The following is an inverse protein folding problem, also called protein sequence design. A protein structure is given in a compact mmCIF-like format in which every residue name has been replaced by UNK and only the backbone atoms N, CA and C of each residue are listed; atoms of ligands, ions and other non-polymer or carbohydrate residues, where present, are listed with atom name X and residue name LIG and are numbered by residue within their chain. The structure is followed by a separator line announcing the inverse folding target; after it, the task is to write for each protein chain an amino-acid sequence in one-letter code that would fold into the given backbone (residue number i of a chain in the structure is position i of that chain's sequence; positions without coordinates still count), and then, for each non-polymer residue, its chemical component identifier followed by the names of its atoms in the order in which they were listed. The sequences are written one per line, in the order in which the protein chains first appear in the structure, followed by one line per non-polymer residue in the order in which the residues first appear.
data_IF_267889691972
#
_entry.id   IF_267889691972
#
_cell.length_a   1.000
_cell.length_b   1.000
_cell.length_c   1.000
_cell.angle_alpha   90.00
_cell.angle_beta   90.00
_cell.angle_gamma   90.00
#
_symmetry.space_group_name_H-M   'P 1'
#
loop_
_entity.id
_entity.type
_entity.pdbx_description
1 polymer ?
#
# COMPACT_ATOMS: atom_id res chain seq x y z
N UNK A 1 20.39 25.92 100.50
CA UNK A 1 19.01 25.19 100.21
C UNK A 1 18.73 25.54 98.94
N UNK A 2 18.82 25.72 97.85
CA UNK A 2 17.83 25.29 96.49
C UNK A 2 18.40 24.78 95.53
N UNK A 3 17.15 23.67 95.38
CA UNK A 3 17.38 22.82 94.70
C UNK A 3 17.10 23.23 93.24
N UNK A 4 17.99 23.02 92.14
CA UNK A 4 18.60 23.34 90.96
C UNK A 4 17.67 22.25 89.80
N UNK A 5 16.82 22.30 89.63
CA UNK A 5 15.70 21.19 88.99
C UNK A 5 16.43 20.82 87.66
N UNK A 6 17.11 20.52 86.76
CA UNK A 6 17.42 20.23 85.51
C UNK A 6 16.54 19.37 84.41
N UNK A 7 15.91 20.34 83.60
CA UNK A 7 15.07 19.85 82.77
C UNK A 7 15.79 19.24 81.48
N UNK A 8 15.34 17.99 81.68
CA UNK A 8 16.01 17.18 80.15
C UNK A 8 15.67 17.08 79.01
N UNK A 9 15.68 18.16 78.16
CA UNK A 9 15.30 18.33 76.58
C UNK A 9 15.90 17.18 75.99
N UNK A 10 14.51 16.28 75.42
CA UNK A 10 14.94 15.45 74.23
C UNK A 10 14.88 15.93 73.17
N UNK A 11 15.97 16.01 72.37
CA UNK A 11 16.27 16.35 71.02
C UNK A 11 15.66 15.29 70.10
N UNK A 12 14.49 15.10 69.38
CA UNK A 12 13.86 13.71 68.78
C UNK A 12 14.39 14.53 67.49
N UNK A 13 16.02 13.77 66.69
CA UNK A 13 16.11 13.77 65.24
C UNK A 13 15.39 13.27 64.45
N UNK A 14 14.91 13.82 64.11
CA UNK A 14 13.80 13.02 62.75
C UNK A 14 14.64 13.01 61.47
N UNK A 15 15.60 11.82 61.39
CA UNK A 15 16.04 11.70 60.39
C UNK A 15 15.43 11.21 58.72
N UNK A 16 15.35 12.42 58.04
CA UNK A 16 14.77 12.53 56.66
C UNK A 16 15.23 11.19 55.86
N UNK A 17 15.14 10.04 55.83
CA UNK A 17 15.18 9.39 54.55
C UNK A 17 14.75 9.83 53.32
N UNK A 18 15.65 10.44 52.43
CA UNK A 18 15.51 11.27 51.26
C UNK A 18 15.48 9.69 50.41
N UNK A 19 14.92 9.05 50.27
CA UNK A 19 14.80 8.10 48.99
C UNK A 19 14.37 8.69 48.01
N UNK A 20 16.37 8.28 46.97
CA UNK A 20 16.15 8.82 45.82
C UNK A 20 15.48 7.45 44.93
N UNK A 21 14.70 7.84 44.77
CA UNK A 21 13.63 6.92 43.51
C UNK A 21 14.20 7.07 42.08
N UNK A 22 15.51 6.59 41.75
CA UNK A 22 15.79 6.29 40.61
C UNK A 22 14.46 6.03 39.69
N UNK A 23 14.37 6.64 38.93
CA UNK A 23 13.20 6.30 37.86
C UNK A 23 13.96 6.24 36.61
N UNK A 24 13.85 4.61 36.38
CA UNK A 24 14.29 3.51 35.41
C UNK A 24 13.25 3.77 34.41
N UNK A 25 13.62 4.86 33.44
CA UNK A 25 12.75 4.94 32.43
C UNK A 25 13.37 3.33 31.65
N UNK A 26 12.30 3.06 31.86
CA UNK A 26 12.17 1.31 31.41
C UNK A 26 11.66 1.80 29.72
N UNK A 27 12.98 2.37 29.05
CA UNK A 27 12.46 2.29 27.81
C UNK A 27 11.52 1.37 26.65
N UNK A 28 11.29 1.06 27.39
CA UNK A 28 10.04 0.33 26.25
C UNK A 28 9.64 0.64 24.91
N UNK A 29 10.38 0.10 24.14
CA UNK A 29 10.70 -0.07 22.74
C UNK A 29 10.18 -1.15 22.53
N UNK A 30 8.91 -1.24 22.75
CA UNK A 30 8.06 -2.29 22.48
C UNK A 30 7.57 -1.83 21.14
N UNK A 31 7.86 -2.42 19.98
CA UNK A 31 7.19 -1.93 18.73
C UNK A 31 6.35 -2.87 18.70
N UNK A 32 4.85 -2.05 18.87
CA UNK A 32 4.32 -2.43 18.40
C UNK A 32 3.69 -2.76 16.69
N UNK A 33 3.83 -3.76 16.74
CA UNK A 33 3.99 -4.17 15.20
C UNK A 33 2.16 -3.98 14.77
N UNK A 34 2.01 -3.44 14.18
CA UNK A 34 0.49 -2.89 14.13
C UNK A 34 -0.27 -4.11 12.94
N UNK A 35 -1.18 -4.14 13.76
CA UNK A 35 -1.61 -5.91 13.45
C UNK A 35 -2.29 -5.41 11.79
N UNK A 36 -2.25 -5.17 10.64
CA UNK A 36 -3.19 -5.25 9.70
C UNK A 36 -4.00 -5.58 9.38
N UNK A 37 -4.04 -6.58 9.57
CA UNK A 37 -5.08 -7.45 9.29
C UNK A 37 -6.50 -6.90 9.72
N UNK A 38 -6.49 -5.85 11.14
CA UNK A 38 -7.52 -5.74 11.99
C UNK A 38 -7.62 -4.39 11.58
N UNK A 39 -7.31 -3.61 10.80
CA UNK A 39 -7.27 -2.27 10.45
C UNK A 39 -8.80 -2.12 9.64
N UNK A 40 -9.36 -1.80 10.70
CA UNK A 40 -10.91 -0.76 9.85
C UNK A 40 -9.98 0.72 9.59
N UNK A 41 -10.95 0.99 8.11
CA UNK A 41 -11.31 2.49 8.22
C UNK A 41 -12.46 3.00 8.57
N UNK A 42 -11.58 4.40 9.13
CA UNK A 42 -13.48 5.39 10.24
C UNK A 42 -13.17 6.67 8.95
N UNK A 43 -14.30 6.80 8.46
CA UNK A 43 -14.81 8.13 7.52
C UNK A 43 -14.69 9.12 8.00
N UNK A 44 -13.69 9.86 7.02
CA UNK A 44 -12.87 11.25 7.35
C UNK A 44 -11.92 10.83 7.90
N UNK A 45 -11.08 9.63 7.89
CA UNK A 45 -9.45 9.48 8.20
C UNK A 45 -9.00 9.55 7.13
N UNK A 46 -7.63 9.97 7.18
CA UNK A 46 -6.59 9.59 6.10
C UNK A 46 -6.92 8.27 5.37
N UNK A 47 -6.45 8.13 4.15
CA UNK A 47 -6.51 6.99 2.78
C UNK A 47 -5.78 6.07 3.34
N UNK A 48 -4.16 6.84 4.33
CA UNK A 48 -3.08 5.67 4.65
C UNK A 48 -2.56 6.06 5.99
N UNK A 49 -1.93 5.31 6.29
CA UNK A 49 -0.79 5.20 7.85
C UNK A 49 0.21 4.89 7.43
N UNK A 50 1.10 5.76 7.91
CA UNK A 50 2.74 5.22 7.55
C UNK A 50 3.29 4.21 9.07
N UNK A 51 3.61 3.25 8.57
CA UNK A 51 4.46 2.47 9.75
C UNK A 51 5.55 2.53 9.85
N UNK A 52 6.22 1.71 10.92
CA UNK A 52 7.37 1.98 11.09
C UNK A 52 8.19 3.33 11.12
N UNK A 53 7.44 4.53 11.57
CA UNK A 53 7.74 5.98 11.28
C UNK A 53 8.40 6.23 9.95
N UNK A 54 7.60 5.36 9.01
CA UNK A 54 7.94 5.42 7.49
C UNK A 54 8.98 4.94 6.90
N UNK A 55 9.26 4.41 7.75
CA UNK A 55 10.71 3.21 6.94
C UNK A 55 10.42 1.93 6.92
N UNK A 56 11.07 1.57 5.97
CA UNK A 56 10.87 0.43 5.24
C UNK A 56 11.28 -0.97 6.05
N UNK A 57 10.86 -2.11 6.25
CA UNK A 57 11.42 -3.59 7.08
C UNK A 57 12.51 -4.37 5.83
N UNK A 58 13.50 -3.44 4.42
CA UNK A 58 13.54 -3.95 3.85
C UNK A 58 15.27 -3.88 3.87
N UNK A 59 15.81 -5.06 3.11
CA UNK A 59 17.70 -4.64 3.30
C UNK A 59 18.11 -4.25 1.88
N UNK A 60 18.75 -3.21 2.13
CA UNK A 60 19.48 -2.87 0.42
C UNK A 60 20.16 -3.67 -0.16
N UNK A 61 20.89 -4.43 0.57
CA UNK A 61 21.95 -5.81 0.02
C UNK A 61 21.24 -6.62 -0.60
N UNK A 62 20.15 -6.75 -0.13
CA UNK A 62 18.73 -7.58 -0.77
C UNK A 62 19.08 -7.61 -2.24
N UNK A 63 18.74 -6.49 -2.81
CA UNK A 63 18.94 -6.26 -4.67
C UNK A 63 20.69 -7.26 -4.94
N UNK A 64 20.10 -7.93 -5.88
CA UNK A 64 21.29 -8.56 -6.46
C UNK A 64 21.16 -8.38 -7.79
N UNK A 65 20.40 -9.03 -8.47
CA UNK A 65 19.99 -8.20 -10.22
C UNK A 65 18.03 -8.22 -9.93
N UNK A 66 17.91 -7.71 -11.23
CA UNK A 66 16.85 -7.18 -11.63
C UNK A 66 15.65 -8.14 -11.86
N UNK A 67 14.73 -8.44 -11.33
CA UNK A 67 13.53 -9.47 -11.46
C UNK A 67 12.44 -8.60 -10.44
N UNK A 68 11.05 -9.98 -10.95
CA UNK A 68 10.28 -9.63 -9.62
C UNK A 68 9.85 -11.36 -9.04
N UNK A 69 9.89 -11.27 -8.04
CA UNK A 69 9.25 -12.31 -6.73
C UNK A 69 7.82 -12.17 -7.20
N UNK A 70 6.88 -12.98 -7.60
CA UNK A 70 5.24 -13.24 -7.82
C UNK A 70 5.08 -14.03 -6.53
N UNK A 71 4.50 -13.76 -5.38
CA UNK A 71 4.20 -14.87 -4.96
C UNK A 71 2.87 -15.67 -5.85
N UNK A 72 2.51 -16.92 -5.48
CA UNK A 72 1.18 -17.56 -5.97
C UNK A 72 -0.02 -17.63 -5.42
N UNK A 73 -0.95 -17.28 -5.40
CA UNK A 73 -2.40 -17.01 -5.03
C UNK A 73 -2.61 -17.64 -4.18
N UNK A 74 -3.03 -17.90 -3.13
CA UNK A 74 -3.51 -18.85 -2.01
C UNK A 74 -5.20 -19.32 -2.18
N UNK A 75 -5.39 -20.18 -1.07
CA UNK A 75 -6.60 -21.38 -1.57
C UNK A 75 -7.64 -20.42 -2.09
N UNK A 76 -7.54 -19.40 -1.38
CA UNK A 76 -9.14 -18.88 -2.46
C UNK A 76 -9.12 -18.08 -3.86
N UNK A 77 -7.66 -18.01 -4.19
CA UNK A 77 -7.42 -17.51 -5.49
C UNK A 77 -6.78 -15.86 -5.45
N UNK A 78 -6.71 -15.66 -4.40
CA UNK A 78 -6.27 -14.28 -3.63
C UNK A 78 -4.84 -14.08 -2.94
N UNK A 79 -4.19 -12.71 -4.32
CA UNK A 79 -3.12 -12.36 -3.90
C UNK A 79 -2.77 -11.75 -2.44
N UNK A 80 -2.33 -13.03 -1.07
CA UNK A 80 -2.15 -12.79 0.21
C UNK A 80 -1.05 -13.00 0.89
N UNK A 81 0.04 -12.93 -0.30
CA UNK A 81 0.91 -12.74 0.12
C UNK A 81 1.79 -11.53 -0.66
N UNK A 82 3.07 -11.31 -0.26
CA UNK A 82 3.71 -10.48 -0.72
C UNK A 82 4.54 -10.48 -2.01
N UNK A 83 4.44 -9.64 -2.98
CA UNK A 83 5.25 -9.47 -4.16
C UNK A 83 6.16 -8.32 -4.21
N UNK A 84 7.38 -8.68 -4.40
CA UNK A 84 8.61 -7.75 -4.20
C UNK A 84 9.32 -7.71 -6.04
N UNK A 85 9.50 -6.53 -6.16
CA UNK A 85 10.31 -5.63 -6.86
C UNK A 85 11.83 -5.82 -6.87
N UNK A 86 12.75 -6.05 -7.73
CA UNK A 86 14.00 -5.54 -7.71
C UNK A 86 13.89 -4.86 -8.75
N UNK A 87 14.00 -3.75 -9.23
CA UNK A 87 14.08 -2.60 -9.73
C UNK A 87 14.90 -1.70 -10.54
N UNK A 88 14.84 -1.73 -11.45
CA UNK A 88 16.13 -0.48 -12.26
C UNK A 88 15.37 -0.20 -13.37
N UNK A 89 15.95 1.32 -13.88
CA UNK A 89 15.62 2.14 -14.32
C UNK A 89 15.17 1.86 -16.12
N UNK A 90 15.95 0.44 -16.63
CA UNK A 90 14.78 -0.06 -17.50
C UNK A 90 13.81 -1.34 -17.50
N UNK A 91 13.10 -0.97 -16.31
CA UNK A 91 11.53 -1.41 -15.65
C UNK A 91 10.72 -0.21 -16.01
N UNK A 92 11.38 1.10 -16.19
CA UNK A 92 10.16 1.97 -16.82
C UNK A 92 9.29 1.80 -17.95
N UNK A 93 8.18 1.81 -17.66
CA UNK A 93 7.53 1.08 -19.23
C UNK A 93 7.26 2.28 -20.07
N UNK A 94 7.05 1.94 -21.02
CA UNK A 94 6.18 2.96 -21.98
C UNK A 94 5.00 3.13 -22.13
N UNK A 95 4.22 4.02 -21.31
CA UNK A 95 2.62 4.11 -21.50
C UNK A 95 2.00 3.66 -22.84
N UNK A 96 2.89 4.20 -24.08
CA UNK A 96 2.09 3.54 -25.25
C UNK A 96 1.99 2.62 -25.61
N UNK A 97 2.34 1.66 -24.84
CA UNK A 97 2.40 -0.13 -24.91
C UNK A 97 1.24 -0.59 -23.96
N UNK A 98 0.82 0.39 -23.12
CA UNK A 98 -0.13 -0.54 -22.51
C UNK A 98 -1.39 -1.18 -23.20
N UNK A 99 -1.36 -2.60 -22.72
CA UNK A 99 -2.24 -3.67 -23.06
C UNK A 99 -3.41 -3.70 -22.45
N UNK A 100 -4.21 -4.10 -23.60
CA UNK A 100 -5.85 -4.72 -22.61
C UNK A 100 -5.86 -5.29 -21.70
N UNK A 101 -6.42 -5.02 -20.65
CA UNK A 101 -6.53 -5.89 -19.36
C UNK A 101 -7.83 -6.92 -19.53
N UNK A 102 -7.73 -8.20 -19.38
CA UNK A 102 -8.72 -9.14 -19.56
C UNK A 102 -8.76 -10.15 -18.78
N UNK A 103 -8.19 -10.30 -17.56
CA UNK A 103 -8.05 -10.91 -16.44
C UNK A 103 -9.01 -10.56 -15.51
N UNK A 104 -9.18 -10.97 -14.26
CA UNK A 104 -9.99 -10.70 -13.20
C UNK A 104 -9.69 -10.87 -11.67
N UNK A 105 -9.30 -10.25 -11.02
CA UNK A 105 -8.87 -10.53 -9.22
C UNK A 105 -10.28 -11.24 -8.56
N UNK A 106 -10.08 -11.77 -7.73
CA UNK A 106 -11.03 -12.32 -6.44
C UNK A 106 -12.02 -10.68 -6.52
N UNK A 107 -13.31 -11.43 -5.83
CA UNK A 107 -14.22 -10.09 -5.48
C UNK A 107 -14.58 -8.92 -6.49
N UNK A 108 -14.21 -9.24 -7.74
CA UNK A 108 -14.76 -8.26 -8.92
C UNK A 108 -16.22 -7.79 -9.03
N UNK A 109 -16.69 -6.91 -8.69
CA UNK A 109 -17.94 -6.63 -8.85
C UNK A 109 -17.52 -5.03 -9.77
N UNK A 110 -17.66 -4.73 -10.54
CA UNK A 110 -17.35 -3.48 -11.33
C UNK A 110 -19.30 -2.78 -11.31
N UNK A 111 -18.61 -1.70 -10.59
CA UNK A 111 -20.08 -0.79 -11.32
C UNK A 111 -19.26 0.66 -11.56
N UNK A 112 -20.37 1.72 -12.28
CA UNK A 112 -20.27 2.68 -12.79
C UNK A 112 -21.07 4.07 -12.04
N UNK A 113 -20.54 4.48 -11.39
CA UNK A 113 -21.11 5.40 -10.70
C UNK A 113 -21.07 6.84 -11.08
N UNK A 114 -21.50 7.92 -12.00
CA UNK A 114 -21.56 8.88 -12.49
C UNK A 114 -20.74 8.98 -13.39
N UNK A 115 -20.47 7.39 -14.07
CA UNK A 115 -19.66 6.96 -14.98
C UNK A 115 -18.51 7.17 -14.67
N UNK A 116 -18.11 7.06 -14.15
CA UNK A 116 -16.76 6.03 -13.33
C UNK A 116 -16.55 5.35 -12.56
N UNK A 117 -15.83 4.49 -13.00
CA UNK A 117 -15.46 2.85 -12.33
C UNK A 117 -14.94 3.20 -11.05
N UNK A 118 -15.79 2.19 -10.24
CA UNK A 118 -15.38 2.51 -8.43
C UNK A 118 -14.43 1.55 -8.07
N UNK A 119 -13.84 0.44 -8.93
CA UNK A 119 -13.02 -0.51 -8.72
C UNK A 119 -12.24 -0.49 -9.76
N UNK A 120 -10.45 -0.69 -9.56
CA UNK A 120 -9.48 -0.57 -10.41
C UNK A 120 -9.22 -2.44 -10.34
N UNK A 121 -8.83 -2.78 -11.58
CA UNK A 121 -7.19 -4.14 -11.25
C UNK A 121 -6.10 -3.38 -10.95
N UNK A 122 -5.62 -3.87 -9.66
CA UNK A 122 -4.98 -3.23 -8.99
C UNK A 122 -3.98 -3.88 -9.11
N UNK A 123 -2.65 -3.42 -9.29
CA UNK A 123 -1.08 -4.25 -9.67
C UNK A 123 -0.55 -3.90 -8.07
N UNK A 124 0.15 -4.97 -7.68
CA UNK A 124 1.24 -4.78 -6.90
C UNK A 124 2.42 -4.76 -7.35
N UNK A 125 2.71 -4.61 -8.24
CA UNK A 125 3.76 -4.45 -8.90
C UNK A 125 3.67 -3.37 -10.18
N UNK A 126 3.99 -1.76 -10.40
CA UNK A 126 3.15 -1.13 -10.85
C UNK A 126 2.92 -1.48 -12.51
N UNK A 127 2.50 -1.48 -13.40
CA UNK A 127 2.70 -1.48 -14.87
C UNK A 127 3.68 -0.60 -15.05
N UNK A 128 3.69 0.26 -14.61
CA UNK A 128 5.04 1.41 -14.76
C UNK A 128 6.17 1.53 -14.43
N UNK A 129 6.64 0.62 -13.56
CA UNK A 129 7.72 -0.05 -12.80
C UNK A 129 7.92 -1.05 -13.32
N UNK A 130 7.44 -1.93 -14.13
CA UNK A 130 7.62 -3.33 -14.21
C UNK A 130 8.03 -3.86 -15.79
N UNK A 131 8.21 -2.63 -16.69
CA UNK A 131 8.75 -3.02 -18.27
C UNK A 131 10.13 -3.93 -18.12
N UNK A 132 9.83 -4.78 -19.13
CA UNK A 132 10.34 -5.92 -19.41
C UNK A 132 10.25 -7.02 -18.10
N UNK A 133 10.14 -6.62 -17.25
CA UNK A 133 8.97 -8.33 -16.92
C UNK A 133 7.95 -8.44 -17.29
N UNK A 134 8.25 -10.45 -17.33
CA UNK A 134 7.16 -11.17 -17.72
C UNK A 134 6.22 -11.79 -16.44
N UNK A 135 5.57 -12.98 -16.65
CA UNK A 135 4.34 -13.09 -15.47
C UNK A 135 5.03 -14.22 -14.74
N UNK A 136 6.76 -14.53 -14.87
CA UNK A 136 7.59 -15.65 -14.38
C UNK A 136 8.36 -14.51 -13.50
N UNK A 137 8.10 -13.38 -13.57
CA UNK A 137 9.10 -12.17 -12.69
C UNK A 137 10.64 -12.09 -13.28
N UNK A 138 10.59 -12.53 -14.50
CA UNK A 138 12.17 -12.57 -15.10
C UNK A 138 12.34 -11.19 -16.26
N UNK A 139 13.36 -10.82 -16.07
CA UNK A 139 13.58 -9.52 -17.02
C UNK A 139 13.94 -9.98 -18.70
N UNK A 140 12.69 -9.64 -19.74
CA UNK A 140 13.41 -10.26 -20.90
C UNK A 140 12.87 -8.45 -21.75
N UNK A 141 14.13 -8.00 -22.40
CA UNK A 141 13.94 -7.28 -23.19
C UNK A 141 13.06 -7.07 -24.32
N UNK A 142 12.55 -7.50 -25.08
CA UNK A 142 11.17 -8.03 -25.98
C UNK A 142 9.83 -7.45 -25.28
N UNK A 143 10.09 -7.97 -23.72
CA UNK A 143 8.86 -7.68 -22.97
C UNK A 143 8.83 -6.41 -22.77
N UNK A 144 8.36 -5.30 -23.93
CA UNK A 144 8.04 -3.69 -23.42
C UNK A 144 7.12 -3.25 -22.35
N UNK A 145 6.14 -4.61 -22.34
CA UNK A 145 4.90 -3.79 -22.15
C UNK A 145 4.74 -3.54 -20.84
N UNK A 146 5.36 -4.26 -19.77
CA UNK A 146 5.44 -4.83 -18.37
C UNK A 146 3.98 -6.06 -17.89
N UNK A 147 4.45 -6.18 -16.86
CA UNK A 147 3.23 -7.45 -16.39
C UNK A 147 1.51 -6.62 -16.45
N UNK A 148 0.90 -7.00 -17.33
CA UNK A 148 -0.70 -5.95 -16.74
C UNK A 148 -1.49 -7.24 -16.44
N UNK A 149 -1.20 -8.41 -17.18
CA UNK A 149 -2.62 -9.48 -17.12
C UNK A 149 -1.97 -10.88 -15.75
N UNK A 150 -0.91 -10.94 -15.18
CA UNK A 150 -0.64 -11.47 -14.48
C UNK A 150 -1.55 -11.44 -12.94
N UNK A 151 -2.20 -12.57 -12.64
CA UNK A 151 -3.10 -12.82 -11.94
C UNK A 151 -2.64 -12.38 -10.44
N UNK A 152 -1.32 -12.98 -10.74
CA UNK A 152 -0.16 -13.08 -9.21
C UNK A 152 -0.11 -11.75 -8.99
N UNK A 153 -0.32 -10.73 -9.73
CA UNK A 153 -0.22 -9.21 -9.73
C UNK A 153 -1.03 -8.70 -9.40
N UNK A 154 -2.42 -9.20 -9.42
CA UNK A 154 -3.78 -8.39 -9.56
C UNK A 154 -4.21 -8.57 -7.85
N UNK A 155 -5.06 -7.46 -7.83
CA UNK A 155 -6.14 -7.54 -7.04
C UNK A 155 -7.10 -6.56 -6.78
N UNK A 156 -8.18 -6.81 -6.54
CA UNK A 156 -9.64 -5.58 -6.55
C UNK A 156 -9.37 -4.67 -5.74
N UNK A 157 -9.06 -3.31 -5.98
CA UNK A 157 -9.07 -2.25 -5.49
C UNK A 157 -9.58 -1.37 -5.68
N UNK A 158 -10.01 -0.41 -4.82
CA UNK A 158 -11.06 0.95 -5.41
C UNK A 158 -10.42 1.73 -6.27
N UNK A 159 -10.97 2.65 -6.97
CA UNK A 159 -10.46 3.35 -8.04
C UNK A 159 -9.85 4.91 -7.15
N UNK A 160 -10.51 5.05 -5.88
CA UNK A 160 -9.58 5.90 -5.31
C UNK A 160 -8.76 5.49 -4.87
N UNK A 161 -8.39 4.13 -3.98
CA UNK A 161 -7.13 3.86 -3.60
C UNK A 161 -5.90 3.77 -4.65
N UNK A 162 -6.31 2.87 -5.80
CA UNK A 162 -5.27 3.13 -6.82
C UNK A 162 -5.13 4.55 -7.49
N UNK A 163 -5.72 5.01 -8.09
CA UNK A 163 -5.34 6.35 -8.46
C UNK A 163 -4.91 7.32 -8.12
N UNK A 164 -5.50 7.88 -6.70
CA UNK A 164 -5.37 9.18 -5.28
C UNK A 164 -3.87 8.93 -4.71
N UNK A 165 -4.08 7.29 -4.07
CA UNK A 165 -3.11 7.14 -3.19
C UNK A 165 -2.13 6.51 -3.52
N UNK A 166 -2.57 5.27 -3.99
CA UNK A 166 -1.12 4.21 -4.08
C UNK A 166 -0.23 4.96 -5.48
N UNK A 167 -0.54 5.61 -6.40
CA UNK A 167 -0.28 6.56 -7.50
C UNK A 167 0.74 7.15 -6.65
N UNK A 168 0.60 8.22 -5.69
CA UNK A 168 1.55 8.91 -4.93
C UNK A 168 2.86 8.20 -4.87
N UNK A 169 2.98 7.14 -3.83
CA UNK A 169 3.92 6.07 -3.78
C UNK A 169 4.71 5.51 -5.20
N UNK A 170 4.11 4.79 -5.66
CA UNK A 170 4.56 4.52 -7.58
C UNK A 170 5.46 5.20 -7.64
N UNK A 171 4.45 6.68 -8.00
CA UNK A 171 5.74 8.34 -8.42
C UNK A 171 6.95 7.90 -7.96
N UNK A 172 7.28 7.87 -6.72
CA UNK A 172 8.26 8.31 -5.93
C UNK A 172 9.20 7.56 -6.72
N UNK A 173 8.68 5.86 -6.66
CA UNK A 173 9.22 4.87 -7.11
C UNK A 173 10.31 4.76 -8.53
N UNK A 174 8.87 5.65 -9.44
CA UNK A 174 9.61 6.22 -10.67
C UNK A 174 10.66 7.47 -11.07
N UNK A 175 10.24 7.98 -10.00
CA UNK A 175 11.02 9.12 -9.79
C UNK A 175 12.99 8.34 -9.38
N UNK A 176 13.31 7.93 -8.68
CA UNK A 176 13.76 6.82 -7.85
C UNK A 176 14.55 6.42 -9.24
N UNK A 177 13.95 4.99 -10.09
CA UNK A 177 14.54 4.73 -11.27
C UNK A 177 14.63 5.83 -12.38
N UNK A 178 14.20 6.85 -12.32
CA UNK A 178 14.77 8.04 -13.58
C UNK A 178 16.10 8.16 -13.37
N UNK A 179 16.25 8.48 -11.82
CA UNK A 179 17.19 8.82 -11.09
C UNK A 179 18.38 7.68 -10.90
N UNK A 180 18.12 6.53 -12.14
CA UNK A 180 19.02 5.27 -11.97
C UNK A 180 19.31 4.91 -10.74
N UNK A 181 18.67 4.63 -9.78
CA UNK A 181 18.77 4.40 -8.47
C UNK A 181 18.15 2.45 -8.64
N UNK A 182 18.67 2.18 -8.14
CA UNK A 182 18.26 0.30 -7.65
C UNK A 182 16.74 0.26 -6.45
N UNK A 183 16.19 -0.02 -6.59
CA UNK A 183 15.05 0.43 -5.88
C UNK A 183 14.18 -1.60 -5.40
N UNK A 184 14.21 -2.11 -4.08
CA UNK A 184 13.53 -2.62 -3.60
C UNK A 184 12.22 -2.14 -3.47
N UNK A 185 11.09 -3.27 -4.08
CA UNK A 185 9.82 -2.35 -3.66
C UNK A 185 8.97 -3.52 -3.55
N UNK A 186 8.08 -3.85 -2.33
CA UNK A 186 7.18 -4.62 -1.63
C UNK A 186 5.99 -4.28 -1.65
N UNK A 187 5.13 -4.68 -2.27
CA UNK A 187 3.24 -5.15 -2.49
C UNK A 187 2.72 -5.80 -1.80
N UNK A 188 2.00 -5.94 -0.70
CA UNK A 188 1.17 -6.74 -0.11
C UNK A 188 -0.36 -6.70 0.00
N UNK A 189 -1.34 -6.88 -0.52
CA UNK A 189 -2.33 -7.03 -0.20
C UNK A 189 -3.22 -7.23 0.90
N UNK A 190 -3.60 -6.88 1.99
CA UNK A 190 -4.12 -7.45 3.66
C UNK A 190 -5.54 -7.62 2.90
N UNK A 191 -5.59 -9.14 3.27
CA UNK A 191 -7.13 -9.23 3.56
C UNK A 191 -7.63 -9.92 4.82
N UNK A 192 -8.61 -10.11 5.25
CA UNK A 192 -8.52 -10.42 6.96
C UNK A 192 -9.71 -11.70 6.53
N UNK A 193 -9.01 -12.71 7.29
CA UNK A 193 -9.75 -14.34 7.19
C UNK A 193 -10.23 -14.62 5.64
N UNK A 194 -11.44 -15.15 5.33
CA UNK A 194 -11.56 -15.34 4.70
C UNK A 194 -12.57 -14.65 3.16
N UNK A 195 -12.12 -13.22 3.33
CA UNK A 195 -12.89 -12.26 2.87
C UNK A 195 -11.78 -11.86 1.37
N UNK A 196 -12.39 -11.74 0.72
CA UNK A 196 -12.25 -11.67 -1.21
C UNK A 196 -11.42 -10.71 -1.78
N UNK A 197 -11.99 -9.77 -0.89
CA UNK A 197 -11.58 -8.66 -1.51
C UNK A 197 -10.72 -7.50 0.01
N UNK A 198 -9.90 -7.49 -0.86
CA UNK A 198 -8.64 -6.85 0.27
C UNK A 198 -9.08 -5.41 1.15
N UNK A 199 -8.59 -5.22 2.05
CA UNK A 199 -8.84 -4.17 2.73
C UNK A 199 -8.08 -2.95 2.60
N UNK A 200 -6.63 -2.89 2.44
CA UNK A 200 -6.00 -2.42 2.23
C UNK A 200 -4.85 -3.18 1.01
N UNK A 201 -3.45 -2.31 1.01
CA UNK A 201 -2.19 -2.76 0.58
C UNK A 201 -1.26 -1.96 1.69
N UNK A 202 -0.09 -3.03 1.66
CA UNK A 202 1.10 -2.33 2.40
C UNK A 202 2.36 -2.62 1.19
N UNK A 203 2.33 -1.64 1.08
CA UNK A 203 3.67 -1.37 0.51
C UNK A 203 4.95 -0.18 1.35
N UNK A 204 6.06 -0.92 0.58
CA UNK A 204 7.54 -0.52 0.98
C UNK A 204 7.76 -0.19 0.05
N UNK A 205 8.89 0.48 -0.30
CA UNK A 205 10.06 0.51 -0.84
C UNK A 205 11.75 1.30 -0.42
N UNK A 206 12.98 0.62 -0.90
CA UNK A 206 13.66 1.33 -0.36
C UNK A 206 15.05 1.14 -1.52
N UNK A 207 15.47 2.41 -1.58
CA UNK A 207 16.75 2.24 -2.72
C UNK A 207 18.04 1.72 -1.74
N UNK A 208 18.62 1.10 -2.91
CA UNK A 208 20.14 0.83 -2.26
C UNK A 208 20.95 1.92 -2.02
N UNK A 209 21.18 3.05 -2.45
CA UNK A 209 21.75 4.05 -1.82
C UNK A 209 20.80 4.97 -0.39
N UNK A 210 19.25 3.85 0.13
CA UNK A 210 19.04 4.61 0.67
C UNK A 210 18.20 6.08 0.85
N UNK A 211 18.51 6.54 -0.30
CA UNK A 211 17.44 7.77 -0.64
C UNK A 211 15.78 7.61 -0.63
N UNK A 212 15.63 6.94 -1.33
CA UNK A 212 13.94 5.99 -1.58
C UNK A 212 14.39 5.50 -0.45
N UNK A 213 13.20 6.07 1.05
CA UNK A 213 12.78 4.68 1.69
C UNK A 213 11.44 5.08 2.03
N UNK A 214 10.06 4.19 2.00
CA UNK A 214 8.92 4.41 2.77
C UNK A 214 8.23 3.11 3.32
N UNK A 215 7.61 2.94 3.96
CA UNK A 215 6.39 1.89 4.67
C UNK A 215 5.09 2.58 5.15
N UNK A 216 4.37 1.91 4.08
CA UNK A 216 2.80 2.23 4.28
C UNK A 216 1.84 1.48 4.06
N UNK A 217 0.27 1.38 4.91
CA UNK A 217 -0.46 0.90 4.60
C UNK A 217 -1.61 1.77 4.36
N UNK A 218 -1.91 1.58 3.00
CA UNK A 218 -3.21 2.39 1.93
C UNK A 218 -4.45 1.13 2.28
N UNK A 219 -5.52 2.03 2.76
CA UNK A 219 -7.12 1.49 2.91
C UNK A 219 -7.85 1.39 1.33
N UNK A 220 -8.23 0.58 1.57
CA UNK A 220 -8.81 -0.10 0.38
C UNK A 220 -10.31 0.66 -0.09
N UNK A 221 -10.76 2.01 0.14
CA UNK A 221 -11.47 2.55 0.44
C UNK A 221 -12.04 3.69 -0.96
N UNK A 222 -13.02 3.57 -1.22
CA UNK A 222 -13.50 5.20 -2.18
C UNK A 222 -14.80 6.03 -1.44
N UNK A 223 -14.66 7.17 -2.03
CA UNK A 223 -15.44 8.14 -1.26
C UNK A 223 -17.08 8.03 -1.55
N UNK A 224 -18.12 7.88 -1.00
CA UNK A 224 -19.58 7.66 -1.07
C UNK A 224 -19.59 6.40 -0.90
N UNK A 225 -18.77 4.87 -1.25
CA UNK A 225 -19.41 4.03 -1.08
C UNK A 225 -18.84 3.16 -0.23
N UNK A 226 -19.42 2.03 0.28
CA UNK A 226 -19.17 1.06 1.67
C UNK A 226 -19.06 -0.23 0.95
N UNK A 227 -17.86 -1.05 1.01
CA UNK A 227 -18.39 -2.49 0.55
C UNK A 227 -17.97 -3.35 1.43
N UNK A 228 -18.76 -4.68 0.95
CA UNK A 228 -18.77 -5.76 1.95
C UNK A 228 -17.45 -6.51 1.22
N UNK A 229 -16.18 -6.59 1.69
CA UNK A 229 -15.33 -7.10 1.55
C UNK A 229 -15.55 -8.62 1.77
N UNK A 230 -16.31 -9.29 2.24
CA UNK A 230 -16.49 -10.62 2.07
C UNK A 230 -16.79 -11.24 0.83
N UNK A 231 -17.29 -10.23 0.26
CA UNK A 231 -17.59 -10.42 -1.50
C UNK A 231 -17.37 -9.86 -2.37
N UNK A 232 -16.70 -8.49 -2.20
CA UNK A 232 -16.40 -7.26 -2.65
C UNK A 232 -17.42 -6.28 -3.72
N UNK A 233 -18.94 -6.79 -2.98
CA UNK A 233 -20.23 -6.35 -3.37
C UNK A 233 -20.23 -4.88 -2.69
N UNK A 234 -20.52 -3.75 -3.47
CA UNK A 234 -20.92 -2.46 -3.02
C UNK A 234 -22.26 -2.00 -2.91
N UNK A 235 -22.08 -0.80 -2.05
CA UNK A 235 -23.35 -0.09 -1.95
C UNK A 235 -23.25 1.21 -1.63
N UNK A 236 -23.90 2.00 -2.39
CA UNK A 236 -23.75 4.06 -2.26
C UNK A 236 -23.65 4.02 -0.96
N UNK A 237 -23.01 5.03 -0.30
CA UNK A 237 -22.52 5.20 0.99
C UNK A 237 -22.46 6.51 0.99
N UNK A 238 -22.88 7.85 1.26
CA UNK A 238 -22.67 9.11 1.14
C UNK A 238 -22.12 9.60 2.34
N UNK A 239 -22.49 8.78 3.34
CA UNK A 239 -21.75 9.13 4.55
C UNK A 239 -20.07 8.78 4.68
N UNK A 240 -19.85 7.57 3.71
CA UNK A 240 -18.20 7.52 3.48
C UNK A 240 -17.50 8.32 3.17
N UNK A 241 -16.72 9.43 4.06
CA UNK A 241 -15.82 10.32 3.55
C UNK A 241 -14.50 9.94 3.53
N UNK A 242 -13.60 10.25 2.41
CA UNK A 242 -12.54 9.75 2.23
C UNK A 242 -11.28 11.40 1.72
N UNK A 243 -10.53 11.50 2.34
CA UNK A 243 -9.94 12.93 2.06
C UNK A 243 -8.91 12.29 1.33
N UNK A 244 -8.99 13.40 -0.08
CA UNK A 244 -7.54 13.41 -0.82
C UNK A 244 -6.23 13.61 -0.31
N UNK A 245 -5.52 12.89 -0.66
CA UNK A 245 -3.88 13.41 0.34
C UNK A 245 -3.40 13.86 -0.86
N UNK A 246 -2.47 14.72 0.03
CA UNK A 246 -1.91 15.70 -0.54
C UNK A 246 -0.61 15.14 -1.95
N UNK A 247 -0.52 15.42 -2.83
CA UNK A 247 -0.15 15.06 -3.85
C UNK A 247 -0.71 14.01 -4.58
N UNK A 248 -1.70 13.62 -4.61
CA UNK A 248 -2.55 12.93 -5.59
C UNK A 248 -3.04 13.57 -6.75
N UNK A 249 -2.80 12.94 -7.63
CA UNK A 249 -2.92 13.43 -9.14
C UNK A 249 -4.23 14.15 -9.46
N UNK A 250 -4.11 15.32 -9.84
CA UNK A 250 -5.71 15.69 -10.48
C UNK A 250 -5.44 15.11 -11.86
N UNK A 251 -6.54 14.46 -11.87
CA UNK A 251 -7.15 13.94 -13.27
C UNK A 251 -8.27 14.88 -14.01
N UNK A 252 -7.53 15.93 -14.20
CA UNK A 252 -8.36 16.70 -15.50
C UNK A 252 -9.43 16.07 -16.34
N UNK A 253 -10.53 15.80 -15.98
CA UNK A 253 -11.34 14.73 -17.43
C UNK A 253 -10.59 15.25 -18.96
N UNK A 254 -9.42 14.82 -19.04
CA UNK A 254 -9.23 15.07 -20.85
C UNK A 254 -10.23 14.06 -21.00
N UNK A 255 -11.54 14.05 -21.84
CA UNK A 255 -12.13 13.36 -22.82
C UNK A 255 -11.54 12.51 -23.68
N UNK A 256 -11.05 10.86 -23.21
CA UNK A 256 -10.47 10.40 -24.13
C UNK A 256 -11.55 9.90 -24.86
N UNK A 257 -11.68 10.95 -26.20
CA UNK A 257 -12.46 10.29 -27.36
C UNK A 257 -11.64 8.85 -28.24
N UNK A 258 -12.02 8.14 -27.45
CA UNK A 258 -12.60 6.90 -28.30
C UNK A 258 -12.82 7.11 -29.92
N UNK A 259 -11.89 7.16 -30.67
CA UNK A 259 -11.83 7.10 -32.20
C UNK A 259 -12.82 5.66 -32.58
N UNK A 260 -14.10 6.07 -32.63
CA UNK A 260 -14.84 5.23 -33.13
C UNK A 260 -15.39 4.70 -34.66
N UNK A 261 -14.07 4.08 -34.71
CA UNK A 261 -13.64 3.97 -36.36
C UNK A 261 -13.85 2.20 -36.20
N UNK A 262 -14.84 1.69 -36.01
CA UNK A 262 -14.90 0.40 -36.07
C UNK A 262 -16.00 -0.20 -37.04
N UNK A 263 -16.10 0.11 -38.85
CA UNK A 263 -16.77 -0.78 -39.30
C UNK A 263 -17.02 -1.59 -39.08
N UNK A 264 -18.73 -2.06 -38.54
CA UNK A 264 -18.87 -3.37 -38.64
C UNK A 264 -19.42 -3.78 -40.34
N UNK A 265 -18.34 -4.80 -41.13
CA UNK A 265 -19.04 -5.42 -41.67
C UNK A 265 -19.16 -6.76 -41.07
N UNK A 266 -20.49 -6.91 -40.97
CA UNK A 266 -21.39 -7.78 -41.11
C UNK A 266 -21.51 -8.21 -42.66
N UNK A 267 -20.66 -9.76 -42.97
CA UNK A 267 -21.21 -10.62 -43.94
C UNK A 267 -21.82 -11.79 -43.60
N UNK A 268 -23.30 -11.37 -43.98
CA UNK A 268 -24.56 -12.51 -44.04
C UNK A 268 -23.84 -13.90 -44.66
N UNK A 269 -23.78 -14.92 -44.07
CA UNK A 269 -24.18 -16.46 -44.81
C UNK A 269 -25.08 -16.96 -44.13
N UNK A 270 -26.00 -16.63 -45.34
CA UNK A 270 -26.72 -17.97 -46.03
C UNK A 270 -26.27 -18.99 -45.65
N UNK A 271 -26.36 -20.43 -45.59
CA UNK A 271 -27.33 -21.54 -45.35
C UNK A 271 -26.88 -22.41 -44.42
#
# INVERSE_FOLDING_TARGET
MKKILNGFILFLATIMLVGCSSKQNANKNSSNSVNLTELNYKSGDKAYIELNGNHANLKASDWKYNHVDYANLDNLNRTSLANIGYLEKRNLANSALRARQYVYPTAWHQKMINREAIINRGHLIAYSISGGINSDGKYQNSHQTGDQNNLKNLFTQTAFSNQKVQTIYEAKVRNALRENKKVIFYAKPIFRGNELMARGIHLQALSTDKTLDFNVYIYNVQPGISFDYATGRSRIDRSMQVPTPEGAPSFNNKKYHLNRNYNHHYTHYHK
#
